data_IF_063123688158
#
_entry.id   IF_063123688158
#
_cell.length_a   1.000
_cell.length_b   1.000
_cell.length_c   1.000
_cell.angle_alpha   90.00
_cell.angle_beta   90.00
_cell.angle_gamma   90.00
#
_symmetry.space_group_name_H-M   'P 1'
#
loop_
_entity.id
_entity.type
_entity.pdbx_description
1 polymer ?
#
# COMPACT_ATOMS: atom_id res chain seq x y z
N UNK A 1 -3.72 22.55 0.47
CA UNK A 1 -4.18 20.99 0.16
C UNK A 1 -2.92 20.84 -0.31
N UNK A 2 -2.05 21.04 -0.85
CA UNK A 2 -0.72 20.35 -1.80
C UNK A 2 0.14 19.95 -0.28
N UNK A 3 0.48 20.83 0.71
CA UNK A 3 1.61 20.30 1.99
C UNK A 3 0.73 18.97 2.51
N UNK A 4 -0.82 18.80 2.59
CA UNK A 4 -1.08 17.53 2.89
C UNK A 4 -1.09 16.32 1.99
N UNK A 5 -1.07 16.60 0.99
CA UNK A 5 -1.08 15.39 -0.21
C UNK A 5 0.22 14.98 -0.11
N UNK A 6 1.62 15.72 0.08
CA UNK A 6 2.97 15.23 0.77
C UNK A 6 2.91 14.23 1.72
N UNK A 7 2.20 15.01 2.45
CA UNK A 7 2.41 14.50 3.71
C UNK A 7 1.81 12.53 3.81
N UNK A 8 0.74 12.89 3.30
CA UNK A 8 -0.37 11.66 2.94
C UNK A 8 1.12 10.57 2.18
N UNK A 9 1.33 10.83 0.87
CA UNK A 9 1.90 10.29 0.60
C UNK A 9 3.20 9.89 1.16
N UNK A 10 3.96 10.91 1.61
CA UNK A 10 5.13 10.18 2.42
C UNK A 10 4.88 8.96 3.66
N UNK A 11 3.67 9.56 4.41
CA UNK A 11 3.07 8.18 5.15
C UNK A 11 2.47 7.05 4.47
N UNK A 12 2.15 7.02 3.17
CA UNK A 12 1.62 6.29 2.48
C UNK A 12 3.46 4.95 2.24
N UNK A 13 4.77 6.22 1.79
CA UNK A 13 5.71 5.26 1.46
C UNK A 13 6.32 4.64 2.82
N UNK A 14 6.04 5.09 3.80
CA UNK A 14 6.73 4.70 5.14
C UNK A 14 5.87 3.31 5.63
N UNK A 15 4.74 3.38 5.35
CA UNK A 15 3.63 2.30 5.38
C UNK A 15 4.08 1.13 4.27
N UNK A 16 3.95 1.65 2.94
CA UNK A 16 4.45 0.80 2.34
C UNK A 16 5.74 -0.20 2.52
N UNK A 17 6.89 0.60 2.53
CA UNK A 17 8.52 0.19 2.70
C UNK A 17 7.81 -0.69 3.85
N UNK A 18 7.26 -0.95 5.45
CA UNK A 18 6.95 -1.44 6.31
C UNK A 18 6.67 -3.11 6.09
N UNK A 19 5.50 -2.72 4.95
CA UNK A 19 4.82 -3.93 3.91
C UNK A 19 5.49 -4.90 3.33
N UNK A 20 6.83 -3.94 2.38
CA UNK A 20 7.75 -4.66 1.45
C UNK A 20 8.52 -5.20 2.46
N UNK A 21 8.92 -4.77 3.57
CA UNK A 21 10.19 -5.21 4.41
C UNK A 21 9.62 -6.42 5.05
N UNK A 22 7.95 -6.67 5.58
CA UNK A 22 7.41 -7.27 5.97
C UNK A 22 7.30 -8.77 4.91
N UNK A 23 6.78 -8.40 3.65
CA UNK A 23 6.73 -9.28 2.72
C UNK A 23 8.14 -10.14 2.52
N UNK A 24 9.47 -9.56 2.34
CA UNK A 24 10.55 -9.84 2.30
C UNK A 24 11.11 -11.06 2.86
N UNK A 25 10.45 -10.85 4.80
CA UNK A 25 10.90 -11.96 5.67
C UNK A 25 10.36 -12.83 5.73
N UNK A 26 9.10 -12.73 5.16
CA UNK A 26 8.23 -14.19 4.81
C UNK A 26 8.32 -14.63 3.45
N UNK A 27 8.85 -13.98 2.53
CA UNK A 27 9.73 -14.86 1.65
C UNK A 27 10.72 -15.51 2.06
N UNK A 28 11.77 -15.34 2.61
CA UNK A 28 12.86 -15.48 3.58
C UNK A 28 12.40 -16.22 4.03
N UNK A 29 11.59 -16.78 4.98
CA UNK A 29 10.71 -18.05 5.86
C UNK A 29 11.07 -17.45 7.19
N UNK A 30 10.71 -16.14 7.82
CA UNK A 30 10.55 -15.66 8.81
C UNK A 30 9.13 -16.35 9.92
N UNK A 31 9.15 -16.55 10.72
CA UNK A 31 7.71 -17.50 11.12
C UNK A 31 6.85 -15.99 11.52
N UNK A 32 7.11 -15.58 11.20
CA UNK A 32 5.55 -14.45 11.27
C UNK A 32 4.24 -14.65 10.15
N UNK A 33 4.03 -15.94 10.07
CA UNK A 33 3.08 -16.22 8.87
C UNK A 33 1.72 -16.51 10.34
N UNK A 34 1.86 -16.23 11.45
CA UNK A 34 0.49 -15.52 12.06
C UNK A 34 0.26 -14.33 11.94
N UNK A 35 0.33 -13.29 11.52
CA UNK A 35 0.51 -11.71 10.76
C UNK A 35 0.30 -11.99 10.00
N UNK A 36 -0.27 -12.92 8.88
CA UNK A 36 -0.39 -12.90 7.50
C UNK A 36 -1.36 -14.34 7.00
N UNK A 37 -1.60 -14.30 6.01
CA UNK A 37 -2.62 -15.19 5.60
C UNK A 37 -3.73 -15.86 6.17
N UNK A 38 -3.69 -15.08 7.53
CA UNK A 38 -5.06 -15.66 8.25
C UNK A 38 -4.72 -15.83 9.53
N UNK A 39 -3.38 -16.30 9.45
CA UNK A 39 -2.42 -16.60 10.65
C UNK A 39 -3.02 -17.92 10.68
N UNK A 40 -2.99 -18.75 9.73
CA UNK A 40 -2.69 -20.16 9.59
C UNK A 40 -1.86 -21.04 10.37
N UNK A 41 -0.59 -20.50 10.25
CA UNK A 41 0.31 -21.31 10.55
C UNK A 41 1.92 -20.06 10.62
N UNK A 42 2.49 -20.13 11.49
CA UNK A 42 3.50 -19.29 11.98
C UNK A 42 5.11 -19.44 10.84
N UNK A 43 5.12 -20.25 9.91
CA UNK A 43 6.28 -20.80 9.13
C UNK A 43 4.92 -20.71 7.74
N UNK A 44 5.57 -19.87 6.79
CA UNK A 44 4.70 -20.15 5.67
C UNK A 44 4.99 -21.83 4.55
N UNK A 45 3.73 -21.98 3.78
CA UNK A 45 4.36 -22.94 2.97
C UNK A 45 5.00 -22.32 1.58
N UNK A 46 5.89 -22.91 0.77
CA UNK A 46 6.93 -22.84 -0.20
C UNK A 46 5.79 -22.14 -1.01
N UNK A 47 4.75 -22.44 -1.32
CA UNK A 47 3.82 -21.34 -2.59
C UNK A 47 3.34 -19.95 -1.87
N UNK A 48 3.35 -19.82 -0.27
CA UNK A 48 2.88 -18.32 0.28
C UNK A 48 4.26 -17.26 0.48
N UNK A 49 5.31 -18.41 0.37
CA UNK A 49 6.85 -18.00 0.76
C UNK A 49 7.16 -17.22 -1.05
N UNK A 50 6.62 -17.74 -2.24
CA UNK A 50 6.74 -17.00 -3.25
C UNK A 50 5.60 -15.86 -3.69
N UNK A 51 4.53 -16.37 -3.19
CA UNK A 51 3.61 -15.20 -2.94
C UNK A 51 4.13 -13.66 -2.46
N UNK A 52 4.14 -13.86 -1.45
CA UNK A 52 5.32 -12.91 -0.53
C UNK A 52 6.22 -12.29 -1.23
N UNK A 53 7.38 -13.19 -1.63
CA UNK A 53 8.12 -12.48 -2.95
C UNK A 53 7.54 -11.61 -4.46
N UNK A 54 6.33 -12.26 -4.47
CA UNK A 54 5.77 -10.95 -5.42
C UNK A 54 5.09 -10.07 -5.22
N UNK A 55 4.52 -10.34 -3.81
CA UNK A 55 3.74 -9.22 -3.56
C UNK A 55 4.81 -8.13 -2.94
N UNK A 56 5.88 -8.41 -2.60
CA UNK A 56 6.91 -7.89 -2.38
C UNK A 56 7.21 -6.63 -3.34
N UNK A 57 7.52 -6.81 -4.74
CA UNK A 57 7.92 -6.33 -5.34
C UNK A 57 6.57 -5.31 -5.99
N UNK A 58 5.40 -6.29 -6.04
CA UNK A 58 4.47 -5.38 -6.78
C UNK A 58 4.12 -3.89 -5.23
N UNK A 59 4.37 -4.22 -4.11
CA UNK A 59 4.06 -3.10 -2.84
C UNK A 59 5.07 -1.81 -2.94
N UNK A 60 6.44 -2.59 -3.06
CA UNK A 60 7.49 -1.66 -3.95
C UNK A 60 7.30 -0.53 -4.68
N UNK A 61 6.76 -1.22 -6.00
CA UNK A 61 6.25 -0.67 -6.90
C UNK A 61 5.45 0.87 -6.87
N UNK A 62 4.18 0.40 -6.06
CA UNK A 62 3.35 1.16 -5.41
C UNK A 62 4.07 1.68 -3.88
N UNK A 63 4.97 1.74 -3.61
CA UNK A 63 5.62 2.67 -2.94
C UNK A 63 6.46 3.60 -3.43
N UNK A 64 7.35 3.18 -4.55
CA UNK A 64 7.90 4.23 -5.81
C UNK A 64 6.58 5.55 -6.21
N UNK A 65 5.53 4.77 -6.52
CA UNK A 65 4.50 5.86 -7.32
C UNK A 65 4.23 6.93 -6.59
N UNK A 66 3.79 6.39 -4.60
CA UNK A 66 3.65 7.45 -4.08
C UNK A 66 4.84 8.40 -3.34
N UNK A 67 6.23 7.91 -3.49
CA UNK A 67 6.99 8.54 -3.21
C UNK A 67 7.51 9.60 -4.63
N UNK A 68 7.07 9.49 -5.96
CA UNK A 68 6.75 10.16 -7.39
C UNK A 68 6.16 11.20 -6.91
N UNK A 69 5.07 10.80 -6.28
CA UNK A 69 4.31 12.36 -6.02
C UNK A 69 4.89 12.91 -4.88
N UNK A 70 5.47 12.53 -3.86
CA UNK A 70 5.85 13.18 -3.15
C UNK A 70 7.33 14.27 -3.25
N UNK A 71 8.27 13.82 -4.49
CA UNK A 71 8.81 14.36 -5.11
C UNK A 71 9.07 14.47 -6.24
N UNK A 72 8.99 15.98 -6.70
CA UNK A 72 8.61 16.75 -8.26
C UNK A 72 10.17 15.99 -9.28
N UNK A 73 11.36 15.96 -8.91
CA UNK A 73 12.45 15.46 -9.57
C UNK A 73 12.17 13.86 -9.83
N UNK A 74 11.14 12.94 -9.10
CA UNK A 74 11.59 11.91 -9.14
C UNK A 74 11.03 11.40 -10.61
N UNK A 75 11.68 10.85 -11.68
CA UNK A 75 10.72 10.07 -12.27
C UNK A 75 9.50 8.89 -11.79
N UNK A 76 8.26 9.05 -12.57
CA UNK A 76 7.07 8.50 -11.84
C UNK A 76 7.30 7.05 -12.95
N UNK A 77 6.65 5.98 -12.25
CA UNK A 77 6.31 4.78 -13.30
C UNK A 77 5.46 4.74 -14.00
N UNK A 78 4.09 5.27 -14.23
CA UNK A 78 2.81 5.72 -14.95
C UNK A 78 3.21 7.78 -15.64
N UNK A 79 2.81 7.60 -16.84
CA UNK A 79 2.38 9.34 -17.04
C UNK A 79 1.60 9.95 -16.25
N UNK A 80 1.82 11.02 -15.84
CA UNK A 80 0.61 11.99 -15.11
C UNK A 80 -0.52 11.55 -15.79
N UNK A 81 -1.18 11.35 -16.89
CA UNK A 81 -2.62 11.26 -17.28
C UNK A 81 -3.03 10.17 -16.49
N UNK A 82 -2.54 8.86 -16.19
CA UNK A 82 -2.60 8.09 -15.45
C UNK A 82 -2.97 8.12 -13.83
N UNK A 83 -2.48 8.98 -13.42
CA UNK A 83 -2.18 8.83 -11.63
C UNK A 83 -3.64 8.92 -11.50
N UNK A 84 -4.85 9.73 -11.54
CA UNK A 84 -6.21 9.55 -11.08
C UNK A 84 -6.49 8.17 -11.33
N UNK A 85 -6.37 7.40 -12.44
CA UNK A 85 -7.16 5.87 -12.42
C UNK A 85 -6.02 5.18 -11.44
N UNK A 86 -4.92 5.28 -11.26
CA UNK A 86 -3.73 4.41 -10.58
C UNK A 86 -3.98 4.60 -8.94
N UNK A 87 -4.73 5.68 -8.70
CA UNK A 87 -4.77 6.06 -7.64
C UNK A 87 -6.30 5.74 -6.81
N UNK A 88 -7.64 5.91 -8.23
CA UNK A 88 -8.30 4.81 -7.76
C UNK A 88 -8.56 3.83 -8.20
N UNK A 89 -7.77 2.64 -8.46
CA UNK A 89 -7.11 1.44 -8.22
C UNK A 89 -6.84 1.22 -7.10
N UNK A 90 -5.64 2.21 -6.40
CA UNK A 90 -5.20 1.87 -4.93
C UNK A 90 -6.20 1.75 -3.76
N UNK A 91 -7.53 3.15 -4.27
CA UNK A 91 -8.34 3.11 -3.11
C UNK A 91 -8.87 2.29 -3.10
N UNK A 92 -9.47 1.39 -4.19
CA UNK A 92 -10.41 0.38 -3.88
C UNK A 92 -9.65 -0.87 -3.44
N UNK A 93 -8.16 -1.01 -3.84
CA UNK A 93 -7.26 -1.93 -3.17
C UNK A 93 -7.27 -2.13 -1.91
N UNK A 94 -7.32 -0.75 -1.36
CA UNK A 94 -6.72 -0.42 0.27
C UNK A 94 -8.10 -0.30 0.65
N UNK A 95 -9.10 0.03 0.32
CA UNK A 95 -10.77 -0.50 1.04
C UNK A 95 -11.07 -1.77 1.09
N UNK A 96 -10.93 -2.73 -0.40
CA UNK A 96 -10.75 -4.50 0.02
C UNK A 96 -9.73 -4.80 1.57
N UNK A 97 -8.70 -4.47 1.50
CA UNK A 97 -7.59 -4.84 2.00
C UNK A 97 -7.92 -4.43 3.68
N UNK A 98 -9.06 -3.27 3.97
CA UNK A 98 -9.43 -2.75 5.00
C UNK A 98 -10.46 -3.74 5.39
N UNK A 99 -11.32 -3.80 5.09
CA UNK A 99 -12.55 -4.78 5.08
C UNK A 99 -12.06 -6.15 5.17
N UNK A 100 -11.04 -6.57 4.50
CA UNK A 100 -10.33 -8.21 4.82
C UNK A 100 -9.69 -8.40 5.65
N UNK A 101 -8.86 -7.30 6.56
CA UNK A 101 -8.07 -7.35 7.34
C UNK A 101 -8.94 -6.83 8.14
N UNK A 102 -10.10 -6.30 8.37
CA UNK A 102 -10.64 -6.24 9.86
C UNK A 102 -11.59 -7.65 9.67
N UNK A 103 -11.97 -8.34 9.08
CA UNK A 103 -12.54 -9.44 9.46
C UNK A 103 -11.98 -10.84 9.56
N UNK A 104 -10.59 -10.51 9.62
CA UNK A 104 -9.93 -11.20 9.57
C UNK A 104 -10.10 -12.21 10.96
N UNK A 105 -9.82 -13.94 11.08
CA UNK A 105 -9.85 -14.41 11.83
C UNK A 105 -8.49 -14.37 13.14
N UNK A 106 -7.76 -14.12 12.26
CA UNK A 106 -6.29 -13.44 13.14
C UNK A 106 -6.42 -12.41 13.77
N UNK A 107 -6.17 -12.13 15.64
CA UNK A 107 -6.20 -10.68 16.10
C UNK A 107 -4.90 -10.02 15.93
N UNK A 108 -3.70 -10.37 15.29
CA UNK A 108 -2.58 -10.16 15.03
C UNK A 108 -3.07 -9.69 13.82
N UNK A 109 -3.74 -9.64 12.75
CA UNK A 109 -3.94 -9.39 11.45
C UNK A 109 -4.60 -7.84 11.50
N UNK A 110 -5.72 -8.44 12.55
CA UNK A 110 -6.94 -7.08 12.93
C UNK A 110 -6.06 -5.92 13.44
N UNK A 111 -5.27 -6.24 13.99
CA UNK A 111 -4.51 -5.12 14.93
C UNK A 111 -3.69 -4.12 14.59
N UNK A 112 -3.19 -5.15 13.24
CA UNK A 112 -1.83 -4.03 12.52
C UNK A 112 -2.19 -4.01 11.13
N UNK A 113 -2.85 -4.78 9.93
CA UNK A 113 -3.28 -4.58 8.96
C UNK A 113 -4.71 -3.87 8.78
N UNK A 114 -5.16 -3.82 9.57
CA UNK A 114 -6.51 -3.04 9.36
C UNK A 114 -6.24 -1.60 9.70
N UNK A 115 -5.12 -0.89 10.61
CA UNK A 115 -4.98 0.74 10.84
C UNK A 115 -3.97 0.52 10.01
N UNK A 116 -3.23 -0.22 9.52
CA UNK A 116 -2.09 0.46 8.37
C UNK A 116 -3.13 0.46 6.64
N UNK A 117 -3.71 -0.55 6.57
CA UNK A 117 -4.94 -0.67 5.25
C UNK A 117 -5.63 0.48 5.86
N UNK A 118 -6.57 1.06 6.22
CA UNK A 118 -6.88 2.12 6.54
C UNK A 118 -6.52 3.66 6.11
N UNK A 119 -4.74 3.25 6.47
CA UNK A 119 -4.10 5.28 6.82
C UNK A 119 -3.38 4.92 5.24
N UNK A 120 -3.36 4.07 4.56
CA UNK A 120 -3.01 3.99 3.28
C UNK A 120 -4.72 4.25 2.43
N UNK A 121 -5.86 3.62 2.62
CA UNK A 121 -6.86 4.21 2.03
C UNK A 121 -6.88 6.09 1.99
N UNK A 122 -6.80 6.37 2.88
CA UNK A 122 -7.35 7.51 3.33
C UNK A 122 -6.13 8.04 2.87
N UNK A 123 -4.57 7.91 2.63
CA UNK A 123 -3.67 8.73 2.03
C UNK A 123 -3.73 8.49 0.13
N UNK A 124 -4.15 7.66 -0.15
CA UNK A 124 -5.20 7.37 -1.53
C UNK A 124 -5.89 8.10 -2.23
N UNK A 125 -6.87 8.55 -0.89
CA UNK A 125 -7.72 9.35 -1.46
C UNK A 125 -7.34 11.19 -1.27
N UNK A 126 -6.42 11.46 -0.49
CA UNK A 126 -6.22 12.47 -0.28
C UNK A 126 -5.74 12.78 -1.50
N UNK A 127 -4.41 12.12 -1.92
CA UNK A 127 -3.52 12.42 -3.04
C UNK A 127 -4.67 12.24 -3.85
N UNK A 128 -5.96 11.56 -4.99
CA UNK A 128 -6.67 11.63 -5.45
C UNK A 128 -7.35 12.44 -5.77
N UNK A 129 -7.80 13.00 -4.58
CA UNK A 129 -8.71 14.69 -4.38
C UNK A 129 -7.89 15.78 -4.84
N UNK A 130 -6.70 15.85 -4.52
CA UNK A 130 -5.58 16.50 -4.92
C UNK A 130 -5.03 16.84 -6.73
N UNK A 131 -5.30 15.20 -7.01
CA UNK A 131 -5.07 15.33 -8.70
C UNK A 131 -6.14 15.91 -9.12
N UNK A 132 -7.49 15.32 -8.77
CA UNK A 132 -8.60 15.99 -9.07
C UNK A 132 -8.11 17.42 -9.58
N UNK A 133 -8.42 17.77 -8.31
CA UNK A 133 -8.24 19.02 -7.99
C UNK A 133 -7.56 20.00 -9.03
N UNK A 134 -6.25 19.84 -9.32
CA UNK A 134 -5.03 20.39 -10.30
C UNK A 134 -6.00 20.26 -11.43
N UNK A 135 -6.40 18.65 -12.17
CA UNK A 135 -6.72 18.94 -13.36
C UNK A 135 -8.30 19.47 -13.55
N UNK A 136 -9.16 20.39 -13.20
CA UNK A 136 -10.17 20.79 -12.87
C UNK A 136 -9.52 22.76 -12.98
N UNK A 137 -8.27 23.01 -12.77
CA UNK A 137 -7.81 24.07 -12.72
C UNK A 137 -7.14 24.53 -14.48
N UNK A 138 -7.07 23.55 -15.32
CA UNK A 138 -6.37 23.59 -16.19
C UNK A 138 -6.98 23.32 -17.55
N UNK A 139 -8.04 22.92 -17.04
CA UNK A 139 -9.05 23.47 -18.27
C UNK A 139 -9.89 23.76 -18.32
#
# INVERSE_FOLDING_TARGET
METLAVVAAWVAVVLLLVLVGFQVALAAGVSWGKAAYGGAAATLAPAQRVSSGVAAVIWALVAWFFLSLAIPALPGIVPASWHIVVLWVLVALFAIATVMNGISRSRIERAIWTPVSAVLLVCALVNVLQAIALSGVAG
#
